data_IF_334979040537
#
_entry.id   IF_334979040537
#
_cell.length_a   1.000
_cell.length_b   1.000
_cell.length_c   1.000
_cell.angle_alpha   90.00
_cell.angle_beta   90.00
_cell.angle_gamma   90.00
#
_symmetry.space_group_name_H-M   'P 1'
#
loop_
_entity.id
_entity.type
_entity.pdbx_description
1 polymer ?
#
# COMPACT_ATOMS: atom_id res chain seq x y z
N UNK A 1 0.23 -11.05 8.66
CA UNK A 1 1.36 -10.60 9.48
C UNK A 1 1.35 -11.69 10.82
N UNK A 2 2.62 -11.69 11.10
CA UNK A 2 2.91 -12.58 12.60
C UNK A 2 1.97 -12.28 13.77
N UNK A 3 1.50 -12.34 14.50
CA UNK A 3 0.37 -12.27 15.66
C UNK A 3 1.24 -11.21 16.64
N UNK A 4 0.72 -10.40 17.22
CA UNK A 4 1.24 -9.22 18.44
C UNK A 4 2.67 -8.45 17.31
N UNK A 5 2.63 -8.55 16.06
CA UNK A 5 3.43 -7.51 15.27
C UNK A 5 2.54 -6.47 14.45
N UNK A 6 3.42 -5.32 14.49
CA UNK A 6 2.71 -4.12 13.44
C UNK A 6 2.42 -5.09 12.34
N UNK A 7 1.28 -4.29 11.73
CA UNK A 7 0.93 -4.68 10.24
C UNK A 7 0.17 -3.14 9.57
N UNK A 8 1.06 -3.81 8.22
CA UNK A 8 0.63 -2.52 7.09
C UNK A 8 -0.19 -3.15 5.98
N UNK A 9 -1.16 -2.70 5.68
CA UNK A 9 -1.85 -3.01 4.23
C UNK A 9 -1.79 -1.71 3.08
N UNK A 10 -1.22 -2.07 2.17
CA UNK A 10 -0.78 -0.79 0.76
C UNK A 10 -1.99 -1.15 -0.30
N UNK A 11 -2.87 -0.68 -0.70
CA UNK A 11 -3.59 -1.19 -1.94
C UNK A 11 -3.52 -0.08 -2.91
N UNK A 12 -3.56 -0.04 -4.15
CA UNK A 12 -3.43 0.50 -5.14
C UNK A 12 -4.49 -0.32 -6.37
N UNK A 13 -5.47 0.58 -7.44
CA UNK A 13 -6.37 0.56 -8.19
C UNK A 13 -6.21 1.87 -9.28
N UNK A 14 -5.60 1.68 -10.29
CA UNK A 14 -5.71 0.10 -11.50
C UNK A 14 -4.33 -0.07 -10.66
N UNK A 15 -3.95 -1.61 -10.90
CA UNK A 15 -2.75 -3.08 -10.39
C UNK A 15 -1.64 -2.04 -10.44
N UNK A 16 -1.00 -1.12 -11.69
CA UNK A 16 -0.43 -0.25 -11.96
C UNK A 16 0.45 0.25 -10.85
N UNK A 17 -0.80 1.47 -10.05
CA UNK A 17 -0.43 2.08 -9.25
C UNK A 17 0.06 1.08 -7.54
N UNK A 18 -1.09 0.43 -7.46
CA UNK A 18 -0.42 -0.40 -6.23
C UNK A 18 1.27 -0.85 -6.78
N UNK A 19 1.50 -1.55 -7.58
CA UNK A 19 3.07 -1.45 -7.75
C UNK A 19 4.00 -0.45 -7.46
N UNK A 20 3.29 0.79 -7.88
CA UNK A 20 4.28 1.51 -7.35
C UNK A 20 4.39 1.99 -5.81
N UNK A 21 3.13 1.84 -5.41
CA UNK A 21 3.11 2.42 -3.58
C UNK A 21 3.65 1.15 -3.22
N UNK A 22 3.52 -0.04 -3.53
CA UNK A 22 4.30 -1.47 -3.28
C UNK A 22 5.94 -1.17 -3.23
N UNK A 23 6.80 -0.85 -4.38
CA UNK A 23 7.68 -0.51 -4.39
C UNK A 23 8.39 0.55 -3.78
N UNK A 24 7.45 1.90 -3.42
CA UNK A 24 7.76 3.11 -2.45
C UNK A 24 8.02 2.62 -1.59
N UNK A 25 6.57 2.02 -0.89
CA UNK A 25 7.12 1.45 0.63
C UNK A 25 8.10 0.54 1.11
N UNK A 26 8.57 -0.38 0.21
CA UNK A 26 9.58 -1.04 0.53
C UNK A 26 10.75 -0.13 0.64
N UNK A 27 10.87 0.87 -0.25
CA UNK A 27 11.96 1.67 -0.04
C UNK A 27 12.29 2.60 0.81
N UNK A 28 10.97 2.89 1.38
CA UNK A 28 11.19 4.33 2.55
C UNK A 28 11.52 3.87 3.84
N UNK A 29 11.28 2.20 4.51
CA UNK A 29 11.23 2.17 5.74
C UNK A 29 12.09 0.45 5.51
N UNK A 30 12.81 0.57 6.44
CA UNK A 30 13.12 -1.65 6.89
C UNK A 30 11.85 -2.63 7.57
N UNK A 31 11.32 -2.66 6.53
CA UNK A 31 10.14 -3.75 6.78
C UNK A 31 10.03 -5.08 6.07
N UNK A 32 9.43 -6.06 6.73
CA UNK A 32 9.49 -7.32 6.40
C UNK A 32 7.64 -7.51 5.26
N UNK A 33 8.20 -8.32 3.92
CA UNK A 33 6.93 -8.46 3.28
C UNK A 33 6.11 -9.45 4.19
N UNK A 34 4.95 -9.49 3.67
CA UNK A 34 3.94 -10.66 4.80
C UNK A 34 3.35 -11.39 3.63
N UNK A 35 3.02 -10.43 2.56
CA UNK A 35 2.25 -10.89 1.22
C UNK A 35 2.02 -9.79 0.31
N UNK A 36 1.90 -10.51 -0.97
CA UNK A 36 1.61 -9.68 -2.05
C UNK A 36 1.01 -10.74 -3.16
N UNK A 37 -0.15 -9.59 -3.56
CA UNK A 37 -1.06 -9.91 -4.27
C UNK A 37 -1.56 -9.10 -5.41
N UNK A 38 -1.72 -10.21 -6.57
CA UNK A 38 -1.93 -9.43 -7.90
C UNK A 38 -3.44 -9.65 -8.57
N UNK A 39 -3.59 -9.34 -10.00
CA UNK A 39 -4.85 -9.78 -10.70
C UNK A 39 -4.93 -10.81 -11.26
N UNK A 40 -3.88 -11.77 -11.24
CA UNK A 40 -3.82 -13.31 -11.62
C UNK A 40 -3.15 -14.15 -10.47
N UNK A 41 -2.62 -13.40 -9.06
CA UNK A 41 -2.34 -14.34 -8.32
C UNK A 41 -2.66 -13.47 -6.60
N UNK A 42 -3.62 -14.27 -5.80
CA UNK A 42 -3.96 -14.26 -4.64
C UNK A 42 -5.32 -12.74 -4.31
N UNK A 43 -5.42 -12.25 -5.29
CA UNK A 43 -7.02 -11.71 -5.74
C UNK A 43 -8.15 -12.47 -6.40
N UNK A 44 -9.62 -11.90 -6.34
CA UNK A 44 -10.45 -12.56 -7.15
C UNK A 44 -10.63 -11.83 -8.78
N UNK A 45 -9.00 -11.88 -9.34
CA UNK A 45 -9.20 -11.27 -10.02
C UNK A 45 -9.58 -9.52 -10.40
N UNK A 46 -9.36 -9.02 -9.58
CA UNK A 46 -9.51 -7.62 -9.24
C UNK A 46 -8.17 -6.83 -9.41
N UNK A 47 -8.71 -5.50 -10.44
CA UNK A 47 -7.65 -4.75 -10.32
C UNK A 47 -6.79 -4.02 -9.68
N UNK A 48 -6.02 -4.51 -8.95
CA UNK A 48 -5.44 -4.30 -7.48
C UNK A 48 -4.09 -5.22 -7.31
N UNK A 49 -2.99 -3.94 -6.92
CA UNK A 49 -1.79 -4.71 -6.23
C UNK A 49 -2.17 -4.37 -4.31
N UNK A 50 -1.88 -5.33 -3.76
CA UNK A 50 -2.24 -5.70 -2.60
C UNK A 50 -0.96 -5.70 -1.95
N UNK A 51 0.04 -5.03 -0.99
CA UNK A 51 1.22 -5.51 -0.57
C UNK A 51 0.78 -5.68 1.12
N UNK A 52 1.09 -6.62 2.22
CA UNK A 52 1.40 -6.71 3.27
C UNK A 52 1.97 -6.50 3.47
N UNK A 53 2.76 -5.59 4.33
CA UNK A 53 4.37 -5.61 5.75
C UNK A 53 3.51 -5.79 7.01
N UNK A 54 5.45 -6.04 7.74
CA UNK A 54 5.13 -6.19 9.08
C UNK A 54 6.33 -5.50 9.22
N UNK A 55 6.79 -5.44 10.51
CA UNK A 55 7.73 -4.52 11.38
C UNK A 55 7.87 -4.09 12.31
N UNK A 56 8.93 -3.21 12.76
CA UNK A 56 8.53 -2.07 13.64
C UNK A 56 7.32 -1.37 13.54
N UNK A 57 6.79 -0.64 14.68
CA UNK A 57 5.44 0.01 14.08
C UNK A 57 6.05 1.40 13.29
N UNK A 58 6.84 1.81 13.47
CA UNK A 58 7.10 3.41 12.78
C UNK A 58 7.51 2.93 12.01
N UNK A 59 8.52 2.21 11.60
CA UNK A 59 8.99 1.83 10.01
C UNK A 59 7.86 1.53 8.95
N UNK A 60 6.87 0.56 10.00
CA UNK A 60 5.44 -0.10 9.22
C UNK A 60 4.50 1.32 9.03
N UNK A 61 4.37 2.31 9.88
CA UNK A 61 3.43 3.86 9.58
C UNK A 61 4.18 4.37 9.02
N UNK A 62 5.76 4.52 8.55
CA UNK A 62 6.50 5.48 7.39
C UNK A 62 6.29 4.76 5.95
N UNK A 63 6.26 3.65 5.90
CA UNK A 63 6.02 2.77 4.92
C UNK A 63 4.75 3.09 4.09
N UNK A 64 3.58 3.01 5.75
CA UNK A 64 2.14 3.53 4.48
C UNK A 64 2.02 4.83 4.08
N UNK A 65 2.72 5.59 5.27
CA UNK A 65 2.15 7.17 4.87
C UNK A 65 2.97 6.86 3.45
N UNK A 66 4.21 7.05 2.88
CA UNK A 66 5.18 7.03 2.07
C UNK A 66 4.70 6.48 0.58
N UNK A 67 3.81 4.95 1.03
CA UNK A 67 3.14 4.44 -0.20
C UNK A 67 1.41 5.14 -0.29
N UNK A 68 0.83 5.97 0.40
CA UNK A 68 -0.04 6.73 0.54
C UNK A 68 0.09 7.73 -0.52
N UNK A 69 1.30 8.68 -0.18
CA UNK A 69 0.91 10.08 -0.87
C UNK A 69 2.00 9.78 -2.24
N UNK A 70 2.78 8.46 -2.53
CA UNK A 70 3.03 7.92 -4.21
C UNK A 70 1.22 8.05 -4.88
N UNK A 71 0.68 7.24 -4.04
CA UNK A 71 -0.41 6.78 -4.45
C UNK A 71 -1.36 7.49 -4.97
N UNK A 72 -1.66 8.39 -4.23
CA UNK A 72 -2.71 9.75 -4.43
C UNK A 72 -1.72 10.66 -6.13
N UNK A 73 -0.44 10.92 -5.42
CA UNK A 73 0.16 11.85 -6.78
C UNK A 73 -0.20 10.77 -7.63
N UNK A 74 -0.05 9.64 -8.31
CA UNK A 74 0.19 8.69 -9.63
C UNK A 74 -1.58 8.91 -10.00
N UNK A 75 -2.65 8.33 -9.02
CA UNK A 75 -3.85 8.30 -9.11
C UNK A 75 -4.60 9.61 -9.82
N UNK A 76 -3.92 11.04 -8.86
CA UNK A 76 -4.49 11.92 -9.42
C UNK A 76 -4.26 12.82 -11.06
N UNK A 77 -2.75 11.57 -11.52
CA UNK A 77 -2.72 12.23 -13.26
C UNK A 77 -3.79 11.55 -13.55
N UNK A 78 -5.02 10.92 -13.44
CA UNK A 78 -6.23 10.17 -14.23
C UNK A 78 -7.19 10.93 -14.26
N UNK A 79 -7.40 12.39 -14.06
CA UNK A 79 -7.79 13.29 -13.87
C UNK A 79 -8.53 14.10 -12.68
N UNK A 80 -8.64 13.17 -11.85
CA UNK A 80 -8.55 13.62 -10.27
C UNK A 80 -8.68 13.54 -9.34
N UNK A 81 -8.22 14.51 -8.21
CA UNK A 81 -7.82 13.83 -6.62
C UNK A 81 -8.54 13.15 -5.72
N UNK A 82 -7.42 12.04 -5.35
CA UNK A 82 -8.77 11.01 -4.58
C UNK A 82 -8.75 11.40 -4.06
N UNK A 83 -10.24 11.30 -2.84
CA UNK A 83 -11.00 11.95 -1.94
C UNK A 83 -11.43 10.78 -1.02
N UNK A 84 -11.45 10.59 0.34
CA UNK A 84 -11.74 9.99 1.26
C UNK A 84 -13.05 10.48 1.58
N UNK A 85 -14.05 9.97 2.32
CA UNK A 85 -15.63 10.12 3.00
C UNK A 85 -15.58 10.38 4.14
N UNK A 86 -14.26 10.24 5.51
CA UNK A 86 -13.99 10.09 6.37
C UNK A 86 -12.74 10.63 6.75
N UNK A 87 -12.10 11.07 8.07
CA UNK A 87 -10.93 11.41 8.28
C UNK A 87 -9.59 10.45 8.40
N UNK A 88 -8.78 10.23 7.89
CA UNK A 88 -7.67 9.40 7.67
C UNK A 88 -7.59 9.28 9.81
N UNK A 89 -7.24 7.48 9.72
CA UNK A 89 -6.68 7.41 11.05
C UNK A 89 -5.29 7.07 10.87
N UNK A 90 -4.70 7.12 9.93
CA UNK A 90 -3.26 7.10 10.01
C UNK A 90 -2.15 8.47 9.60
#
# INVERSE_FOLDING_TARGET
APQGRACGVIVGAPAAVGVLMADTALKSANVDVVAYSSPAQGTSYSNEVILIISGDSGAVRQAVISAREIGKTVLSTLGDTPKNDRPSYI
#
